data_IF_148291830069
#
_entry.id   IF_148291830069
#
_cell.length_a   1.000
_cell.length_b   1.000
_cell.length_c   1.000
_cell.angle_alpha   90.00
_cell.angle_beta   90.00
_cell.angle_gamma   90.00
#
_symmetry.space_group_name_H-M   'P 1'
#
loop_
_entity.id
_entity.type
_entity.pdbx_description
1 polymer ?
#
# COMPACT_ATOMS: atom_id res chain seq x y z
N UNK A 1 3.13 41.95 -9.08
CA UNK A 1 3.10 40.34 -8.27
C UNK A 1 3.04 41.30 -6.61
N UNK A 2 2.18 41.50 -6.22
CA UNK A 2 2.15 41.88 -4.72
C UNK A 2 3.35 40.82 -3.71
N UNK A 3 3.70 41.35 -2.90
CA UNK A 3 4.57 40.91 -1.94
C UNK A 3 3.78 39.51 -1.19
N UNK A 4 2.61 39.78 -0.78
CA UNK A 4 2.08 38.91 -0.34
C UNK A 4 2.03 37.12 -1.27
N UNK A 5 1.63 37.46 -3.09
CA UNK A 5 1.56 36.43 -3.44
C UNK A 5 3.14 35.77 -4.16
N UNK A 6 4.54 36.52 -3.34
CA UNK A 6 5.28 36.16 -3.44
C UNK A 6 5.90 35.16 -2.65
N UNK A 7 5.64 35.49 -1.36
CA UNK A 7 5.27 34.29 -0.56
C UNK A 7 4.38 33.07 -0.15
N UNK A 8 3.92 33.24 -1.04
CA UNK A 8 2.32 32.68 -1.24
C UNK A 8 3.20 30.92 -2.40
N UNK A 9 4.30 31.83 -3.05
CA UNK A 9 4.95 31.33 -4.37
C UNK A 9 6.09 30.01 -3.35
N UNK A 10 6.51 30.85 -2.61
CA UNK A 10 7.58 30.28 -2.29
C UNK A 10 6.94 29.11 -1.24
N UNK A 11 6.32 29.58 -0.05
CA UNK A 11 5.77 28.66 0.91
C UNK A 11 5.41 27.37 0.15
N UNK A 12 4.46 27.70 -1.11
CA UNK A 12 4.12 26.83 -1.77
C UNK A 12 5.10 25.42 -2.16
N UNK A 13 6.29 26.40 -3.15
CA UNK A 13 7.20 25.44 -3.60
C UNK A 13 7.77 24.50 -2.28
N UNK A 14 7.94 25.52 -0.48
CA UNK A 14 8.80 24.49 0.52
C UNK A 14 7.78 23.87 0.82
N UNK A 15 6.49 23.75 0.61
CA UNK A 15 5.93 22.82 1.37
C UNK A 15 5.13 21.46 0.40
N UNK A 16 5.41 21.71 -0.86
CA UNK A 16 5.11 20.74 -1.97
C UNK A 16 6.21 19.67 -2.12
N UNK A 17 7.44 19.91 -1.41
CA UNK A 17 8.87 19.42 -1.51
C UNK A 17 9.02 18.11 -0.60
N UNK A 18 8.22 18.20 0.56
CA UNK A 18 8.06 16.74 1.22
C UNK A 18 6.85 15.63 0.72
N UNK A 19 5.73 16.72 -0.05
CA UNK A 19 4.27 15.87 -0.57
C UNK A 19 5.39 15.44 -1.92
N UNK A 20 6.03 15.65 -2.64
CA UNK A 20 6.28 15.43 -4.42
C UNK A 20 7.44 13.85 -3.70
N UNK A 21 8.51 14.54 -2.34
CA UNK A 21 9.24 13.39 -1.91
C UNK A 21 8.84 12.28 -1.22
N UNK A 22 7.84 12.30 -0.78
CA UNK A 22 6.88 10.97 0.08
C UNK A 22 6.02 10.29 -1.00
N UNK A 23 5.71 11.09 -2.61
CA UNK A 23 4.67 10.21 -3.84
C UNK A 23 5.87 9.47 -4.26
N UNK A 24 6.99 9.94 -4.60
CA UNK A 24 7.92 8.97 -5.13
C UNK A 24 8.57 8.16 -4.50
N UNK A 25 8.39 8.12 -2.95
CA UNK A 25 8.95 6.98 -1.69
C UNK A 25 7.61 6.17 -2.18
N UNK A 26 6.21 6.83 -2.02
CA UNK A 26 5.44 5.67 -1.62
C UNK A 26 4.49 4.57 -3.00
N UNK A 27 5.17 5.34 -4.44
CA UNK A 27 5.06 4.86 -5.33
C UNK A 27 6.11 3.26 -5.41
N UNK A 28 7.48 3.75 -4.71
CA UNK A 28 8.48 2.62 -4.32
C UNK A 28 7.87 1.84 -3.05
N UNK A 29 6.79 1.33 -2.40
CA UNK A 29 6.74 0.80 -1.38
C UNK A 29 5.98 -0.39 -1.95
N UNK A 30 7.01 -1.84 -1.98
CA UNK A 30 7.25 -3.14 -2.66
C UNK A 30 5.87 -3.81 -1.87
N UNK A 31 5.74 -3.60 -0.64
CA UNK A 31 5.44 -4.90 0.35
C UNK A 31 3.61 -4.84 0.24
N UNK A 32 3.39 -4.06 -0.26
CA UNK A 32 1.45 -3.58 -0.31
C UNK A 32 1.39 -4.62 -1.58
N UNK A 33 1.57 -4.03 -2.56
CA UNK A 33 1.45 -4.14 -4.08
C UNK A 33 2.17 -5.27 -4.52
N UNK A 34 2.92 -6.40 -4.17
CA UNK A 34 3.23 -7.56 -4.13
C UNK A 34 2.71 -8.54 -3.24
N UNK A 35 2.43 -8.56 -2.61
CA UNK A 35 1.21 -9.06 -1.41
C UNK A 35 -0.35 -9.28 -2.28
N UNK A 36 -0.87 -8.44 -2.55
CA UNK A 36 -2.15 -8.28 -3.44
C UNK A 36 -1.56 -9.53 -4.53
N UNK A 37 -0.89 -8.89 -5.59
CA UNK A 37 -0.50 -9.55 -6.87
C UNK A 37 0.12 -11.11 -6.25
N UNK A 38 0.69 -10.87 -5.61
CA UNK A 38 1.27 -12.88 -5.07
C UNK A 38 -0.72 -13.49 -4.67
N UNK A 39 -0.84 -13.11 -4.00
CA UNK A 39 -2.62 -13.30 -3.61
C UNK A 39 -3.73 -13.69 -4.48
N UNK A 40 -3.80 -13.09 -5.64
CA UNK A 40 -4.51 -12.64 -6.96
C UNK A 40 -3.32 -13.83 -7.49
N UNK A 41 -2.17 -13.97 -7.64
CA UNK A 41 -1.72 -15.41 -8.03
C UNK A 41 -1.96 -17.08 -7.45
N UNK A 42 -2.22 -16.75 -6.53
CA UNK A 42 -2.43 -18.02 -5.83
C UNK A 42 -3.79 -17.92 -5.89
N UNK A 43 -5.06 -17.30 -6.22
CA UNK A 43 -6.06 -17.37 -6.70
C UNK A 43 -6.01 -18.42 -8.49
N UNK A 44 -5.47 -17.82 -9.05
CA UNK A 44 -5.44 -18.30 -10.39
C UNK A 44 -4.64 -19.80 -10.17
N UNK A 45 -4.08 -19.73 -9.37
CA UNK A 45 -3.44 -21.16 -9.15
C UNK A 45 -4.44 -22.21 -8.61
N UNK A 46 -5.48 -21.91 -7.64
CA UNK A 46 -6.36 -22.54 -6.90
C UNK A 46 -7.46 -22.45 -7.73
N UNK A 47 -7.27 -21.90 -8.67
CA UNK A 47 -8.62 -21.96 -9.91
C UNK A 47 -8.53 -23.19 -10.88
N UNK A 48 -7.06 -22.70 -11.34
CA UNK A 48 -6.63 -24.14 -12.30
C UNK A 48 -6.51 -25.42 -11.57
N UNK A 49 -6.70 -25.29 -10.79
CA UNK A 49 -6.97 -27.19 -10.05
C UNK A 49 -8.35 -27.80 -10.27
N UNK A 50 -8.94 -26.75 -10.38
CA UNK A 50 -10.75 -27.19 -10.72
C UNK A 50 -11.05 -28.05 -12.25
N UNK A 51 -11.35 -28.92 -11.79
CA UNK A 51 -11.51 -30.00 -12.75
C UNK A 51 -12.97 -29.60 -13.78
N UNK A 52 -12.90 -29.58 -15.02
CA UNK A 52 -13.99 -29.19 -16.15
C UNK A 52 -15.14 -30.48 -16.01
N UNK A 53 -15.49 -31.16 -15.18
CA UNK A 53 -16.21 -32.13 -15.21
C UNK A 53 -17.85 -31.72 -14.45
N UNK A 54 -17.61 -31.11 -13.68
CA UNK A 54 -19.07 -30.36 -12.71
C UNK A 54 -18.92 -28.83 -12.99
N UNK A 55 -18.04 -27.79 -13.84
CA UNK A 55 -18.13 -26.82 -14.09
C UNK A 55 -18.14 -26.47 -15.66
N UNK A 56 -19.35 -26.53 -16.22
CA UNK A 56 -19.52 -26.70 -17.43
C UNK A 56 -20.47 -24.84 -17.57
N UNK A 57 -21.23 -24.31 -16.28
CA UNK A 57 -21.09 -22.99 -16.33
C UNK A 57 -20.33 -21.94 -16.22
N UNK A 58 -18.91 -22.54 -15.89
CA UNK A 58 -17.88 -21.32 -15.49
C UNK A 58 -16.57 -21.80 -16.67
N UNK A 59 -16.40 -22.74 -17.29
CA UNK A 59 -15.66 -22.94 -18.33
C UNK A 59 -15.57 -21.95 -19.22
N UNK A 60 -16.35 -20.90 -20.10
CA UNK A 60 -15.64 -19.55 -20.54
C UNK A 60 -15.61 -18.58 -19.61
N UNK A 61 -15.77 -18.53 -18.49
CA UNK A 61 -15.20 -17.96 -17.48
C UNK A 61 -13.66 -18.18 -17.27
N UNK A 62 -13.43 -19.54 -16.92
CA UNK A 62 -12.10 -20.39 -16.56
C UNK A 62 -11.30 -19.78 -17.75
N UNK A 63 -11.19 -19.62 -18.59
CA UNK A 63 -10.14 -19.40 -19.89
C UNK A 63 -10.27 -17.93 -20.00
N UNK A 64 -10.61 -17.54 -19.87
CA UNK A 64 -10.88 -15.97 -20.14
C UNK A 64 -10.15 -15.45 -18.63
N UNK A 65 -10.09 -15.91 -17.51
CA UNK A 65 -9.47 -15.33 -16.42
C UNK A 65 -8.32 -15.97 -16.11
N UNK A 66 -7.82 -17.39 -16.29
CA UNK A 66 -6.71 -18.41 -15.74
C UNK A 66 -5.46 -17.94 -17.11
N UNK A 67 -5.93 -17.24 -17.99
CA UNK A 67 -4.56 -17.14 -19.29
C UNK A 67 -4.54 -17.83 -20.14
N UNK A 68 -3.18 -17.72 -20.27
CA UNK A 68 -2.29 -19.05 -21.08
C UNK A 68 -1.11 -19.43 -20.36
N UNK A 69 -1.08 -20.75 -19.85
CA UNK A 69 0.02 -21.58 -19.00
C UNK A 69 -0.18 -20.61 -17.35
N UNK A 70 -0.88 -20.93 -16.69
CA UNK A 70 -1.13 -20.04 -15.21
C UNK A 70 -0.34 -20.29 -14.41
N UNK A 71 0.56 -21.92 -14.70
CA UNK A 71 2.28 -22.47 -13.44
C UNK A 71 3.03 -21.35 -13.63
N UNK A 72 3.67 -21.18 -15.67
CA UNK A 72 4.22 -20.36 -15.72
C UNK A 72 4.50 -18.91 -15.69
N UNK A 73 3.05 -18.39 -15.85
CA UNK A 73 2.62 -16.86 -15.15
C UNK A 73 2.56 -16.59 -14.00
N UNK A 74 2.36 -17.63 -13.52
CA UNK A 74 2.73 -17.83 -11.39
C UNK A 74 3.76 -17.37 -11.67
N UNK A 75 5.00 -18.53 -11.34
CA UNK A 75 6.41 -18.47 -11.49
C UNK A 75 7.18 -17.13 -11.38
N UNK A 76 6.94 -16.75 -12.79
CA UNK A 76 7.52 -15.43 -12.99
C UNK A 76 6.76 -14.38 -12.23
N UNK A 77 5.47 -14.50 -11.52
CA UNK A 77 4.96 -13.02 -10.83
C UNK A 77 5.55 -13.43 -9.15
N UNK A 78 6.23 -14.93 -9.09
CA UNK A 78 6.49 -14.96 -7.76
C UNK A 78 8.28 -14.49 -7.85
N UNK A 79 9.02 -14.72 -9.34
CA UNK A 79 9.95 -13.99 -9.16
C UNK A 79 10.39 -12.80 -8.84
N UNK A 80 9.40 -11.99 -9.91
CA UNK A 80 9.16 -10.51 -9.92
C UNK A 80 9.07 -9.75 -8.73
N UNK A 81 8.53 -10.67 -8.16
CA UNK A 81 7.59 -10.31 -6.50
C UNK A 81 9.30 -10.65 -5.51
N UNK A 82 9.79 -11.92 -5.43
CA UNK A 82 11.05 -12.08 -5.50
C UNK A 82 12.54 -10.51 -5.41
N UNK A 83 12.38 -10.40 -6.66
CA UNK A 83 13.21 -9.41 -7.15
C UNK A 83 12.99 -7.92 -6.49
N UNK A 84 11.77 -7.65 -6.20
CA UNK A 84 11.12 -6.76 -6.07
C UNK A 84 11.85 -6.47 -4.68
N UNK A 85 11.35 -7.81 -3.91
CA UNK A 85 11.42 -7.94 -2.03
C UNK A 85 13.33 -7.28 -1.88
N UNK A 86 14.18 -8.07 -2.56
CA UNK A 86 15.45 -7.89 -2.70
C UNK A 86 16.05 -6.66 -3.03
N UNK A 87 15.68 -6.16 -4.11
CA UNK A 87 15.46 -4.83 -4.16
C UNK A 87 15.45 -3.91 -2.84
N UNK A 88 14.30 -4.14 -2.23
CA UNK A 88 13.73 -3.55 -0.92
C UNK A 88 14.96 -3.80 -0.05
N UNK A 89 14.83 -4.89 0.82
CA UNK A 89 15.98 -5.54 1.39
C UNK A 89 17.59 -4.89 0.82
N UNK A 90 17.94 -4.35 -0.09
CA UNK A 90 19.27 -4.02 -0.18
C UNK A 90 19.14 -2.23 0.34
N UNK A 91 17.97 -1.55 0.53
CA UNK A 91 17.87 -0.25 0.66
C UNK A 91 17.54 -0.55 1.70
N UNK A 92 16.72 -1.15 2.68
CA UNK A 92 17.16 -1.25 4.50
C UNK A 92 18.46 -1.51 4.95
N UNK A 93 19.42 -2.91 4.02
CA UNK A 93 20.39 -2.81 4.62
C UNK A 93 21.50 -1.38 4.50
N UNK A 94 21.33 -0.99 3.18
CA UNK A 94 22.34 0.39 3.19
C UNK A 94 21.61 1.47 4.06
N UNK A 95 20.65 2.01 4.39
CA UNK A 95 20.06 2.75 5.50
C UNK A 95 20.90 2.00 6.72
N UNK A 96 21.10 0.81 7.04
CA UNK A 96 21.95 -0.01 8.55
C UNK A 96 23.08 0.92 8.30
N UNK A 97 23.43 0.12 7.13
CA UNK A 97 24.94 0.99 7.07
C UNK A 97 25.55 2.05 7.17
N UNK A 98 24.59 3.64 6.76
CA UNK A 98 24.85 4.76 7.16
C UNK A 98 25.19 5.11 8.62
N UNK A 99 24.14 4.22 9.20
CA UNK A 99 23.78 4.64 11.02
C UNK A 99 25.09 3.82 11.27
N UNK A 100 26.32 2.78 11.03
CA UNK A 100 27.31 1.85 10.76
C UNK A 100 28.66 2.82 10.95
N UNK A 101 28.53 3.71 10.05
CA UNK A 101 29.67 4.10 9.72
C UNK A 101 30.55 4.27 10.85
N UNK A 102 32.10 4.82 11.36
CA UNK A 102 32.46 5.78 12.10
C UNK A 102 32.62 6.89 11.87
N UNK A 103 32.17 7.77 12.27
CA UNK A 103 32.22 9.01 12.23
C UNK A 103 33.61 9.58 12.87
N UNK A 104 34.39 9.38 11.43
CA UNK A 104 35.56 9.84 11.76
C UNK A 104 35.58 11.08 12.31
N UNK A 105 36.38 11.39 13.11
CA UNK A 105 37.09 13.03 13.48
C UNK A 105 36.43 14.02 12.52
N UNK A 106 35.55 14.96 13.30
CA UNK A 106 35.20 16.26 13.36
C UNK A 106 36.04 17.22 14.20
N UNK A 107 36.85 17.96 14.03
CA UNK A 107 37.67 18.46 14.94
C UNK A 107 36.94 19.30 16.29
N UNK A 108 37.16 19.28 17.47
CA UNK A 108 37.56 19.83 19.09
C UNK A 108 37.38 21.43 18.84
N UNK A 109 36.33 21.47 17.94
CA UNK A 109 36.44 23.56 18.02
C UNK A 109 34.32 23.86 17.86
N UNK A 110 33.43 23.53 18.20
CA UNK A 110 31.91 24.27 18.24
C UNK A 110 31.15 23.70 19.34
N UNK A 111 31.74 23.79 20.88
CA UNK A 111 30.72 23.03 21.43
C UNK A 111 29.65 24.14 21.83
N UNK A 112 28.79 24.24 20.83
CA UNK A 112 27.04 24.83 21.29
C UNK A 112 26.27 24.69 19.80
N UNK A 113 26.14 23.42 19.76
CA UNK A 113 24.85 22.69 18.76
C UNK A 113 24.30 21.25 19.70
N UNK A 114 23.56 21.58 20.81
CA UNK A 114 23.66 19.86 21.88
C UNK A 114 21.95 19.93 20.70
N UNK A 115 22.39 19.15 19.45
CA UNK A 115 21.45 17.56 18.93
C UNK A 115 21.06 16.98 20.08
N UNK A 116 19.26 17.06 20.61
CA UNK A 116 19.38 16.17 20.93
C UNK A 116 19.84 14.50 20.44
N UNK A 117 20.58 13.37 21.79
CA UNK A 117 21.04 12.57 21.60
C UNK A 117 19.33 11.47 21.64
N UNK A 118 18.91 11.25 20.54
CA UNK A 118 17.79 10.40 20.46
C UNK A 118 18.64 9.37 19.93
N UNK A 119 18.58 8.44 20.75
CA UNK A 119 18.82 6.67 21.06
C UNK A 119 18.95 6.40 19.66
N UNK A 120 20.20 6.28 19.06
CA UNK A 120 20.56 5.58 17.60
C UNK A 120 20.22 4.22 18.01
N UNK A 121 20.50 3.58 18.83
CA UNK A 121 19.94 1.81 19.33
C UNK A 121 18.87 1.52 18.96
N UNK A 122 17.97 2.80 19.40
CA UNK A 122 15.97 1.85 19.38
C UNK A 122 15.48 1.99 17.81
N UNK A 123 16.08 3.10 16.93
CA UNK A 123 15.94 3.01 15.25
C UNK A 123 16.73 2.07 14.72
N UNK A 124 18.41 1.56 15.05
CA UNK A 124 18.77 0.84 14.81
C UNK A 124 18.16 -0.61 14.87
N UNK A 125 18.20 -1.35 15.85
CA UNK A 125 17.23 -2.20 16.12
C UNK A 125 15.81 -2.41 15.60
N UNK A 126 14.93 -1.07 15.51
CA UNK A 126 13.97 -1.79 14.42
C UNK A 126 14.23 -1.90 13.20
N UNK A 127 15.43 -1.38 12.59
CA UNK A 127 15.64 -1.55 10.90
C UNK A 127 16.30 -3.06 10.72
N UNK A 128 16.51 -3.26 11.88
CA UNK A 128 17.20 -5.14 11.77
C UNK A 128 16.13 -5.46 12.08
N UNK A 129 15.25 -5.22 12.89
CA UNK A 129 13.96 -6.23 12.85
C UNK A 129 13.15 -6.14 11.67
N UNK A 130 13.07 -4.69 11.08
CA UNK A 130 12.30 -4.65 9.64
C UNK A 130 13.48 -5.90 8.35
N UNK A 131 14.38 -5.15 8.43
CA UNK A 131 15.51 -6.31 7.30
C UNK A 131 15.31 -7.75 7.66
N UNK A 132 15.21 -8.48 8.78
CA UNK A 132 15.19 -9.90 9.19
C UNK A 132 13.68 -9.90 8.46
N UNK A 133 12.54 -9.35 9.07
CA UNK A 133 11.31 -9.70 8.84
C UNK A 133 11.01 -9.69 6.83
N UNK A 134 11.78 -8.66 6.25
CA UNK A 134 11.92 -8.92 4.91
C UNK A 134 12.58 -9.74 3.96
N UNK A 135 14.04 -10.39 4.82
CA UNK A 135 14.57 -11.38 4.77
C UNK A 135 13.27 -12.82 4.37
N UNK A 136 12.73 -12.90 5.88
CA UNK A 136 11.54 -13.81 6.04
C UNK A 136 10.61 -13.91 4.98
N UNK A 137 9.78 -12.53 4.26
CA UNK A 137 8.75 -12.58 3.26
C UNK A 137 9.94 -13.04 2.10
N UNK A 138 11.14 -12.64 1.39
CA UNK A 138 11.80 -13.32 0.93
C UNK A 138 11.79 -15.03 0.59
N UNK A 139 12.18 -15.53 1.81
CA UNK A 139 12.71 -16.54 2.09
C UNK A 139 11.32 -17.33 1.76
N UNK A 140 10.31 -17.53 2.02
CA UNK A 140 8.87 -17.59 1.72
C UNK A 140 7.85 -17.76 0.09
N UNK A 141 8.79 -16.55 -0.53
CA UNK A 141 8.25 -16.37 -1.90
C UNK A 141 9.63 -17.59 -2.50
N UNK A 142 10.86 -17.26 -1.82
CA UNK A 142 11.29 -18.17 -2.40
C UNK A 142 11.25 -19.61 -2.67
N UNK A 143 10.69 -20.13 -1.55
CA UNK A 143 10.08 -21.44 -1.17
C UNK A 143 8.62 -21.59 -2.07
N UNK A 144 8.32 -20.66 -2.06
CA UNK A 144 7.10 -20.43 -3.28
C UNK A 144 7.42 -20.93 -4.99
N UNK A 145 8.59 -20.19 -5.02
CA UNK A 145 8.88 -20.54 -6.32
C UNK A 145 9.70 -22.02 -6.42
N UNK A 146 9.82 -22.90 -5.35
CA UNK A 146 10.73 -23.71 -5.64
C UNK A 146 9.98 -24.89 -5.82
N UNK A 147 8.45 -24.52 -4.79
CA UNK A 147 7.20 -25.57 -5.02
C UNK A 147 7.01 -25.23 -6.60
N UNK A 148 6.31 -23.82 -7.20
CA UNK A 148 6.19 -24.02 -8.99
C UNK A 148 7.03 -24.57 -9.74
N UNK A 149 8.49 -24.75 -9.03
CA UNK A 149 9.29 -25.44 -10.37
C UNK A 149 8.80 -26.79 -10.49
N UNK A 150 8.48 -27.41 -8.91
CA UNK A 150 8.42 -29.02 -8.79
C UNK A 150 7.23 -29.30 -9.71
N UNK A 151 5.96 -28.29 -9.55
CA UNK A 151 4.58 -28.22 -10.33
C UNK A 151 5.04 -28.19 -11.89
N UNK A 152 6.00 -27.84 -12.41
CA UNK A 152 6.31 -27.24 -13.76
C UNK A 152 7.06 -28.79 -14.15
N UNK A 153 7.64 -29.36 -13.43
CA UNK A 153 8.73 -30.58 -13.52
C UNK A 153 10.32 -29.89 -13.47
N UNK A 154 10.39 -28.80 -13.56
CA UNK A 154 11.69 -28.86 -13.21
C UNK A 154 12.36 -28.89 -11.50
N UNK A 155 12.44 -30.35 -11.32
CA UNK A 155 13.28 -30.51 -9.94
C UNK A 155 14.10 -30.31 -9.51
N UNK A 156 15.37 -30.52 -10.58
CA UNK A 156 16.60 -30.13 -10.50
C UNK A 156 16.77 -28.87 -9.43
N UNK A 157 16.04 -27.59 -10.91
CA UNK A 157 16.20 -26.69 -10.20
C UNK A 157 15.16 -26.51 -9.38
N UNK A 158 14.33 -26.62 -8.74
CA UNK A 158 13.60 -26.54 -7.40
C UNK A 158 14.53 -26.92 -6.18
N UNK A 159 15.09 -28.06 -6.33
CA UNK A 159 16.50 -28.86 -5.51
C UNK A 159 17.20 -27.65 -4.70
N UNK A 160 17.75 -27.21 -6.28
CA UNK A 160 18.92 -25.88 -5.27
C UNK A 160 18.55 -24.87 -4.71
N UNK A 161 17.26 -24.56 -5.25
CA UNK A 161 16.58 -23.39 -4.95
C UNK A 161 16.43 -23.47 -2.94
N UNK A 162 15.77 -25.13 -3.31
CA UNK A 162 15.72 -25.59 -1.53
C UNK A 162 16.44 -25.70 -0.83
N UNK A 163 17.83 -26.15 -1.10
CA UNK A 163 18.59 -26.62 -0.30
C UNK A 163 19.46 -25.19 -0.12
N UNK A 164 19.60 -24.16 -1.12
CA UNK A 164 20.48 -23.15 -0.76
C UNK A 164 19.33 -22.19 0.80
N UNK A 165 18.17 -22.07 0.25
CA UNK A 165 16.76 -21.66 1.79
C UNK A 165 17.46 -22.23 2.87
N UNK A 166 17.36 -23.76 3.02
CA UNK A 166 17.63 -24.41 3.97
C UNK A 166 19.22 -23.96 4.57
N UNK A 167 20.30 -23.76 3.99
CA UNK A 167 21.79 -22.95 4.20
C UNK A 167 21.21 -21.64 4.47
N UNK A 168 20.22 -20.91 3.91
CA UNK A 168 20.63 -19.48 4.30
C UNK A 168 19.39 -18.91 4.94
N UNK A 169 18.17 -19.23 5.14
CA UNK A 169 17.31 -18.82 5.74
C UNK A 169 17.71 -18.90 7.47
N UNK A 170 17.14 -18.00 8.12
CA UNK A 170 17.26 -17.64 9.33
C UNK A 170 16.16 -18.51 10.05
N UNK A 171 15.14 -18.65 9.53
CA UNK A 171 13.77 -18.99 9.91
C UNK A 171 13.77 -20.56 10.27
N UNK A 172 13.81 -21.43 11.38
CA UNK A 172 13.74 -22.58 11.47
C UNK A 172 12.40 -23.06 11.17
N UNK A 173 11.49 -22.58 10.77
CA UNK A 173 10.55 -23.19 10.50
C UNK A 173 10.61 -22.83 8.78
N UNK A 174 11.04 -22.15 8.23
CA UNK A 174 11.23 -22.55 6.92
C UNK A 174 12.44 -23.24 6.43
N UNK A 175 13.33 -23.61 6.87
CA UNK A 175 14.38 -24.60 7.04
C UNK A 175 13.51 -26.09 6.81
N UNK A 176 12.73 -26.09 8.20
CA UNK A 176 11.99 -27.35 8.13
C UNK A 176 10.69 -27.77 7.11
N UNK A 177 10.22 -26.47 6.74
CA UNK A 177 9.35 -26.67 5.34
C UNK A 177 10.27 -27.16 4.19
N UNK A 178 11.23 -26.34 4.01
CA UNK A 178 11.90 -26.46 2.80
C UNK A 178 12.94 -27.89 2.99
N UNK A 179 13.35 -28.55 3.80
CA UNK A 179 13.89 -29.76 3.92
C UNK A 179 12.47 -30.80 3.86
N UNK A 180 11.32 -30.45 4.58
CA UNK A 180 10.31 -31.29 3.99
C UNK A 180 9.43 -31.46 2.68
N UNK A 181 9.51 -30.05 1.58
CA UNK A 181 9.46 -30.54 0.52
C UNK A 181 10.63 -30.71 -0.24
N UNK A 182 11.92 -30.73 -0.16
CA UNK A 182 12.72 -31.21 -0.80
C UNK A 182 12.28 -33.21 -0.41
N UNK A 183 12.53 -33.68 0.53
CA UNK A 183 12.79 -34.69 0.70
C UNK A 183 11.22 -35.55 0.17
N UNK A 184 10.25 -34.49 -0.42
CA UNK A 184 8.84 -35.00 -1.15
C UNK A 184 8.79 -34.98 -2.33
N UNK A 185 9.82 -33.75 -2.99
CA UNK A 185 10.66 -33.98 -4.56
C UNK A 185 11.31 -35.09 -4.95
N UNK A 186 12.25 -35.52 -4.51
CA UNK A 186 13.06 -36.56 -4.59
C UNK A 186 12.27 -38.15 -4.37
N UNK A 187 12.06 -38.57 -5.05
CA UNK A 187 11.42 -40.17 -4.94
C UNK A 187 12.35 -41.08 -4.28
N UNK A 188 13.61 -40.83 -4.00
CA UNK A 188 14.88 -41.44 -3.26
C UNK A 188 14.73 -41.09 -2.32
N UNK A 189 14.07 -40.27 -1.11
CA UNK A 189 14.48 -39.62 0.03
C UNK A 189 13.23 -40.00 0.87
N UNK A 190 13.75 -40.97 1.95
CA UNK A 190 12.76 -41.05 2.85
C UNK A 190 11.50 -40.11 3.52
N UNK A 191 10.46 -40.26 3.19
CA UNK A 191 9.08 -39.46 4.17
C UNK A 191 9.20 -39.22 5.20
N UNK A 192 8.92 -37.57 5.55
CA UNK A 192 9.38 -37.71 6.89
C UNK A 192 8.02 -38.12 7.95
N UNK A 193 8.36 -38.18 9.30
CA UNK A 193 6.60 -38.69 9.91
C UNK A 193 6.03 -37.55 9.87
N UNK A 194 6.58 -36.39 10.05
CA UNK A 194 5.84 -34.97 10.64
C UNK A 194 5.23 -34.07 9.57
N UNK A 195 6.01 -34.37 8.13
CA UNK A 195 5.66 -34.02 6.67
C UNK A 195 4.34 -33.32 6.92
N UNK A 196 3.20 -33.89 7.33
CA UNK A 196 1.44 -33.69 7.19
C UNK A 196 1.53 -32.36 8.19
N UNK A 197 2.08 -32.49 9.01
CA UNK A 197 1.52 -31.12 10.21
C UNK A 197 2.39 -30.06 9.79
N UNK A 198 3.64 -30.14 9.41
CA UNK A 198 5.10 -29.13 8.96
C UNK A 198 3.76 -28.76 7.61
N UNK A 199 3.44 -28.97 6.94
CA UNK A 199 3.26 -28.86 5.20
C UNK A 199 1.43 -27.94 5.56
N UNK A 200 0.73 -28.42 6.69
CA UNK A 200 -0.24 -27.51 7.24
C UNK A 200 -0.09 -26.29 7.71
N UNK A 201 0.78 -26.60 8.74
CA UNK A 201 1.26 -24.91 9.43
C UNK A 201 1.80 -24.24 8.77
N UNK A 202 2.83 -24.54 7.69
CA UNK A 202 3.32 -23.36 7.12
C UNK A 202 3.02 -22.88 5.27
N UNK A 203 2.39 -23.84 4.88
CA UNK A 203 1.92 -23.59 3.89
C UNK A 203 0.35 -23.50 3.73
N UNK A 204 0.23 -22.33 2.59
CA UNK A 204 -1.52 -21.59 2.48
C UNK A 204 -1.47 -21.88 1.41
N UNK A 205 -2.97 -22.10 1.21
CA UNK A 205 -3.45 -21.66 -0.66
C UNK A 205 -3.22 -23.06 -1.64
N UNK A 206 -3.02 -22.76 -2.86
CA UNK A 206 -2.45 -23.87 -3.46
C UNK A 206 -1.27 -24.38 -3.14
N UNK A 207 -0.11 -24.29 -2.88
CA UNK A 207 1.24 -24.77 -2.35
C UNK A 207 0.48 -26.15 -1.70
N UNK A 208 -0.35 -25.36 0.19
CA UNK A 208 -0.85 -26.50 0.91
C UNK A 208 -1.34 -27.82 0.44
N UNK A 209 -2.24 -27.77 -0.77
CA UNK A 209 -3.03 -28.51 -1.65
C UNK A 209 -2.58 -29.28 -2.33
N UNK A 210 -1.16 -28.73 -3.17
CA UNK A 210 -0.44 -29.70 -3.66
C UNK A 210 0.52 -30.10 -3.20
N UNK A 211 0.86 -30.01 -2.34
CA UNK A 211 1.91 -31.04 -0.93
C UNK A 211 1.40 -31.92 -0.67
N UNK A 212 0.02 -31.66 0.01
CA UNK A 212 -0.79 -32.69 0.94
C UNK A 212 -1.06 -33.66 -0.25
N UNK A 213 -1.46 -33.07 -1.69
CA UNK A 213 -1.83 -34.24 -2.68
C UNK A 213 -0.78 -35.27 -2.65
N UNK A 214 0.25 -34.29 -3.04
CA UNK A 214 2.04 -35.25 -3.46
C UNK A 214 2.12 -35.97 -2.40
N UNK A 215 2.16 -35.59 -0.91
CA UNK A 215 1.97 -36.54 0.50
C UNK A 215 1.25 -37.54 0.73
N UNK A 216 0.24 -37.51 0.10
CA UNK A 216 -0.84 -38.39 0.19
C UNK A 216 -0.86 -39.90 -0.88
N UNK A 217 -0.56 -38.99 -2.39
CA UNK A 217 -0.48 -40.23 -3.34
C UNK A 217 1.11 -40.82 -3.09
N UNK A 218 2.01 -40.47 -2.11
CA UNK A 218 3.09 -41.34 -2.05
C UNK A 218 2.96 -41.98 -0.80
N UNK A 219 1.89 -41.82 0.26
CA UNK A 219 1.71 -42.53 1.42
C UNK A 219 0.40 -43.56 0.78
N UNK A 220 -0.01 -43.54 -0.20
CA UNK A 220 -1.22 -44.38 -1.10
C UNK A 220 -2.44 -44.02 0.08
N UNK A 221 -2.54 -42.75 0.66
CA UNK A 221 -3.96 -42.83 1.36
C UNK A 221 -5.19 -42.04 0.71
N UNK A 222 -5.78 -43.45 0.25
CA UNK A 222 -7.00 -42.85 -0.72
C UNK A 222 -8.05 -42.09 -0.34
N UNK A 223 -8.13 -42.54 0.92
CA UNK A 223 -9.32 -41.75 1.53
C UNK A 223 -9.42 -39.99 1.89
N UNK A 224 -8.16 -39.87 2.41
CA UNK A 224 -7.79 -38.20 2.59
C UNK A 224 -7.36 -37.66 1.35
N UNK A 225 -7.02 -38.64 0.11
CA UNK A 225 -7.18 -37.51 -1.09
C UNK A 225 -8.15 -37.77 -1.38
N UNK A 226 -9.64 -38.15 -1.54
CA UNK A 226 -11.10 -37.87 -2.44
C UNK A 226 -11.44 -36.61 -0.93
N UNK A 227 -10.84 -37.13 0.25
CA UNK A 227 -11.63 -35.54 0.98
C UNK A 227 -10.55 -34.16 0.61
N UNK A 228 -9.55 -34.27 0.28
CA UNK A 228 -8.25 -33.45 -0.23
C UNK A 228 -9.23 -32.89 -1.50
N UNK A 229 -8.84 -33.58 -2.29
CA UNK A 229 -9.55 -33.52 -3.69
C UNK A 229 -10.67 -32.76 -3.73
N UNK A 230 -11.99 -33.20 -2.98
CA UNK A 230 -13.28 -32.72 -2.68
C UNK A 230 -13.00 -31.07 -2.23
N UNK A 231 -12.22 -30.75 -1.25
CA UNK A 231 -12.08 -29.50 -0.41
C UNK A 231 -11.43 -28.55 -1.36
N UNK A 232 -10.50 -29.02 -2.01
CA UNK A 232 -9.68 -28.17 -3.51
C UNK A 232 -10.80 -28.02 -4.17
N UNK A 233 -11.44 -28.84 -4.60
CA UNK A 233 -12.48 -28.14 -5.61
C UNK A 233 -13.49 -27.26 -5.10
N UNK A 234 -14.21 -27.16 -4.12
CA UNK A 234 -14.74 -25.94 -3.58
C UNK A 234 -13.86 -24.48 -3.44
N UNK A 235 -12.88 -24.49 -3.21
CA UNK A 235 -11.79 -23.82 -2.91
C UNK A 235 -11.40 -22.94 -4.40
N UNK A 236 -11.30 -23.93 -5.38
CA UNK A 236 -11.04 -23.37 -6.54
C UNK A 236 -12.28 -22.77 -7.15
N UNK A 237 -13.29 -22.96 -6.80
CA UNK A 237 -14.54 -22.84 -7.39
C UNK A 237 -15.07 -21.34 -6.74
N UNK A 238 -14.80 -20.86 -5.44
CA UNK A 238 -14.23 -19.59 -4.66
C UNK A 238 -13.14 -18.66 -5.49
N UNK A 239 -11.79 -19.35 -5.67
CA UNK A 239 -11.24 -18.42 -6.42
C UNK A 239 -11.33 -17.95 -7.84
N UNK A 240 -12.58 -18.74 -8.53
CA UNK A 240 -12.81 -18.43 -9.32
C UNK A 240 -13.96 -17.19 -9.49
N UNK A 241 -14.62 -17.26 -8.66
CA UNK A 241 -15.42 -16.36 -8.21
C UNK A 241 -15.33 -15.08 -7.91
N UNK A 242 -14.24 -15.26 -7.13
CA UNK A 242 -12.88 -14.32 -6.28
C UNK A 242 -12.46 -13.37 -7.70
N UNK A 243 -11.90 -14.48 -8.33
CA UNK A 243 -10.92 -13.36 -9.64
C UNK A 243 -12.17 -12.50 -10.55
N UNK A 244 -13.26 -13.67 -10.79
CA UNK A 244 -14.23 -12.87 -11.41
C UNK A 244 -14.49 -11.19 -11.02
N UNK A 245 -14.83 -10.96 -9.86
CA UNK A 245 -15.22 -9.78 -9.00
C UNK A 245 -14.07 -9.02 -9.18
N UNK A 246 -12.50 -9.70 -8.71
CA UNK A 246 -11.95 -8.54 -8.76
C UNK A 246 -11.49 -7.96 -10.29
N UNK A 247 -11.82 -9.42 -11.47
CA UNK A 247 -11.64 -8.44 -12.68
C UNK A 247 -12.45 -7.66 -13.33
N UNK A 248 -14.01 -7.64 -12.60
CA UNK A 248 -15.26 -6.48 -12.65
C UNK A 248 -14.74 -5.27 -12.27
N UNK A 249 -14.11 -4.88 -11.25
CA UNK A 249 -14.05 -3.66 -10.91
C UNK A 249 -13.57 -2.83 -11.70
N UNK A 250 -12.71 -3.09 -12.22
CA UNK A 250 -12.07 -2.04 -13.55
C UNK A 250 -12.94 -2.00 -14.63
N UNK A 251 -13.45 -2.98 -14.77
CA UNK A 251 -14.83 -2.77 -16.30
C UNK A 251 -15.50 -2.24 -15.87
N UNK A 252 -16.47 -2.34 -14.66
CA UNK A 252 -17.50 -1.14 -14.35
C UNK A 252 -17.09 0.07 -13.98
N UNK A 253 -15.92 -0.08 -13.26
CA UNK A 253 -15.42 1.62 -13.36
C UNK A 253 -15.13 2.75 -14.75
N UNK A 254 -15.13 1.71 -15.41
CA UNK A 254 -14.57 2.71 -16.98
C UNK A 254 -15.75 2.43 -17.53
N UNK A 255 -16.71 1.22 -17.64
CA UNK A 255 -18.06 1.82 -17.97
C UNK A 255 -18.91 2.41 -17.32
N UNK A 256 -19.01 2.79 -16.32
CA UNK A 256 -20.04 4.34 -15.69
C UNK A 256 -18.85 5.27 -16.03
N UNK A 257 -17.46 5.54 -16.15
CA UNK A 257 -16.64 6.72 -16.67
C UNK A 257 -17.24 6.68 -18.09
N UNK A 258 -17.28 5.92 -18.68
CA UNK A 258 -17.62 6.03 -20.54
C UNK A 258 -18.84 7.05 -20.44
N UNK A 259 -19.89 5.99 -19.83
CA UNK A 259 -21.13 6.41 -19.90
C UNK A 259 -21.48 7.85 -19.24
N UNK A 260 -21.17 8.07 -17.77
CA UNK A 260 -20.97 9.65 -17.55
C UNK A 260 -20.46 10.26 -18.72
N UNK A 261 -19.45 10.08 -19.64
CA UNK A 261 -18.79 10.60 -20.69
C UNK A 261 -19.62 11.33 -21.86
N UNK A 262 -20.03 10.22 -22.30
CA UNK A 262 -21.09 10.03 -23.11
C UNK A 262 -22.35 11.04 -22.83
N UNK A 263 -23.24 10.77 -21.81
CA UNK A 263 -24.33 11.52 -21.00
C UNK A 263 -23.87 13.03 -21.04
N UNK A 264 -23.16 13.08 -21.18
CA UNK A 264 -22.36 14.53 -21.08
C UNK A 264 -22.12 15.22 -22.45
N UNK A 265 -21.50 14.38 -23.29
CA UNK A 265 -20.99 14.83 -24.28
C UNK A 265 -22.68 15.34 -25.34
N UNK A 266 -23.77 13.92 -25.21
CA UNK A 266 -25.30 13.95 -25.67
C UNK A 266 -25.50 15.55 -25.14
N UNK A 267 -25.78 15.58 -23.68
CA UNK A 267 -26.68 16.61 -23.41
C UNK A 267 -25.98 18.01 -23.94
N UNK A 268 -24.80 17.89 -23.83
CA UNK A 268 -23.50 19.56 -24.55
C UNK A 268 -23.79 19.47 -25.70
N UNK A 269 -24.01 18.43 -26.38
CA UNK A 269 -25.20 18.41 -27.99
C UNK A 269 -26.36 18.94 -28.35
N UNK A 270 -27.17 18.09 -27.37
CA UNK A 270 -28.62 18.58 -27.54
C UNK A 270 -28.63 20.07 -26.97
N UNK A 271 -28.64 20.05 -25.18
CA UNK A 271 -28.64 21.01 -24.28
C UNK A 271 -27.56 22.48 -24.44
N UNK A 272 -26.67 22.28 -25.13
CA UNK A 272 -25.75 23.12 -25.66
C UNK A 272 -25.76 24.25 -24.01
N UNK A 273 -26.21 25.56 -24.14
CA UNK A 273 -26.05 26.34 -22.68
C UNK A 273 -26.62 25.98 -21.50
N UNK A 274 -27.90 24.61 -21.58
CA UNK A 274 -28.24 24.09 -20.38
C UNK A 274 -27.90 22.74 -20.08
N UNK A 275 -26.34 22.77 -20.57
CA UNK A 275 -25.90 21.35 -20.61
C UNK A 275 -24.99 21.98 -18.97
N UNK A 276 -25.02 19.73 -18.08
CA UNK A 276 -24.30 20.17 -17.09
C UNK A 276 -22.48 21.15 -16.93
N UNK A 277 -22.20 20.33 -18.19
CA UNK A 277 -20.72 20.87 -18.72
C UNK A 277 -20.67 22.25 -18.95
N UNK A 278 -21.89 22.85 -19.08
CA UNK A 278 -21.57 24.69 -19.44
C UNK A 278 -21.94 25.24 -18.54
N UNK A 279 -21.25 26.42 -17.72
CA UNK A 279 -21.58 26.79 -16.73
C UNK A 279 -22.15 28.15 -16.76
N UNK A 280 -23.75 28.14 -16.17
CA UNK A 280 -24.72 29.01 -16.47
C UNK A 280 -23.93 30.30 -16.01
N UNK A 281 -24.27 31.52 -16.54
CA UNK A 281 -23.57 32.78 -16.09
C UNK A 281 -24.44 33.41 -15.09
N UNK A 282 -25.41 33.16 -15.04
CA UNK A 282 -26.80 33.56 -14.13
C UNK A 282 -26.54 32.72 -12.45
N UNK A 283 -25.66 31.57 -13.02
CA UNK A 283 -25.20 31.27 -11.17
C UNK A 283 -23.71 31.58 -11.18
N UNK A 284 -22.73 32.22 -11.72
CA UNK A 284 -22.09 33.11 -11.04
C UNK A 284 -22.01 33.34 -9.69
N UNK A 285 -22.02 33.02 -9.22
CA UNK A 285 -21.16 32.82 -7.62
C UNK A 285 -19.92 33.66 -7.38
N UNK A 286 -20.07 35.02 -7.89
CA UNK A 286 -18.75 36.13 -7.27
C UNK A 286 -18.56 35.86 -5.77
N UNK A 287 -17.76 35.01 -6.12
CA UNK A 287 -16.80 35.28 -4.90
C UNK A 287 -15.82 36.37 -4.84
N UNK A 288 -16.08 37.34 -3.38
CA UNK A 288 -15.81 38.94 -3.28
C UNK A 288 -13.82 38.37 -3.25
N UNK A 289 -13.36 37.24 -3.31
CA UNK A 289 -12.37 36.71 -3.36
C UNK A 289 -11.87 36.08 -4.64
N UNK A 290 -11.08 36.34 -4.71
CA UNK A 290 -10.03 35.48 -6.45
C UNK A 290 -8.96 34.20 -6.04
N UNK A 291 -8.89 33.66 -6.82
CA UNK A 291 -8.09 32.71 -6.71
C UNK A 291 -6.71 32.42 -5.58
N UNK A 292 -6.36 33.74 -5.11
CA UNK A 292 -5.95 33.91 -3.88
C UNK A 292 -6.17 33.27 -2.50
N UNK A 293 -7.41 33.35 -2.69
CA UNK A 293 -7.90 32.76 -1.03
C UNK A 293 -7.52 31.60 -1.64
N UNK A 294 -8.25 30.59 -2.35
CA UNK A 294 -8.40 29.02 -2.07
C UNK A 294 -6.83 29.00 -2.37
N UNK A 295 -5.79 29.07 -2.75
CA UNK A 295 -4.44 28.90 -2.84
C UNK A 295 -4.27 29.04 -1.59
N UNK A 296 -4.39 29.99 -0.86
CA UNK A 296 -3.82 30.56 0.38
C UNK A 296 -4.24 29.65 1.64
N UNK A 297 -5.19 29.32 1.49
CA UNK A 297 -5.97 28.08 2.14
C UNK A 297 -5.30 26.87 2.18
N UNK A 298 -5.41 26.48 1.18
CA UNK A 298 -4.92 25.05 0.47
C UNK A 298 -3.42 24.73 1.05
N UNK A 299 -2.07 25.93 0.28
CA UNK A 299 -0.73 26.11 1.05
C UNK A 299 -0.62 26.38 2.50
N UNK A 300 -1.38 27.40 2.91
CA UNK A 300 -0.75 27.78 4.40
C UNK A 300 -1.82 26.84 5.40
N UNK A 301 -2.96 26.45 4.68
CA UNK A 301 -3.89 25.34 6.01
C UNK A 301 -3.56 24.44 5.93
N UNK A 302 -3.02 23.42 4.66
CA UNK A 302 -3.42 22.23 4.33
C UNK A 302 -1.64 21.95 4.40
N UNK A 303 -1.17 22.53 3.57
CA UNK A 303 0.78 21.76 3.20
C UNK A 303 1.45 22.79 4.43
N UNK A 304 1.05 23.58 4.35
CA UNK A 304 2.27 24.31 5.43
C UNK A 304 1.75 23.83 6.88
N UNK A 305 0.36 23.96 7.55
CA UNK A 305 0.37 23.42 8.36
C UNK A 305 0.90 22.04 8.74
N UNK A 306 -0.11 21.09 7.57
CA UNK A 306 0.70 19.42 7.53
C UNK A 306 1.66 19.10 7.97
N UNK A 307 2.55 19.99 6.74
CA UNK A 307 3.88 18.88 6.41
C UNK A 307 5.12 19.95 7.40
N UNK A 308 4.93 20.94 8.22
CA UNK A 308 5.77 22.04 8.72
C UNK A 308 5.03 22.25 10.11
N UNK A 309 4.27 22.83 10.41
CA UNK A 309 3.54 22.71 11.89
C UNK A 309 3.49 21.91 12.16
N UNK A 310 2.38 21.18 11.76
CA UNK A 310 2.64 19.20 12.86
C UNK A 310 3.54 18.91 13.79
N UNK A 311 4.57 18.39 12.48
CA UNK A 311 5.59 17.68 12.84
C UNK A 311 6.32 18.38 13.74
N UNK A 312 6.48 19.72 13.70
CA UNK A 312 7.54 20.70 14.69
C UNK A 312 7.16 20.53 16.11
N UNK A 313 5.33 20.12 15.94
CA UNK A 313 4.53 20.57 17.49
C UNK A 313 4.65 18.98 18.39
N UNK A 314 5.02 18.19 16.77
CA UNK A 314 4.97 16.78 17.45
C UNK A 314 6.46 16.36 18.42
N UNK A 315 7.37 17.12 17.56
CA UNK A 315 8.60 17.11 17.84
C UNK A 315 8.65 17.99 19.20
N UNK A 316 8.51 19.07 19.25
CA UNK A 316 8.53 19.83 20.98
C UNK A 316 7.68 19.07 21.73
N UNK A 317 6.41 18.32 21.35
CA UNK A 317 6.52 17.30 22.83
C UNK A 317 6.78 16.41 23.23
N UNK A 318 7.69 15.74 22.15
CA UNK A 318 8.69 14.93 22.81
C UNK A 318 7.93 13.22 22.91
N UNK A 319 7.11 13.01 22.04
CA UNK A 319 6.05 11.93 21.88
C UNK A 319 6.49 10.97 21.34
N UNK A 320 7.04 10.03 21.55
CA UNK A 320 7.53 8.63 21.89
C UNK A 320 6.25 7.57 21.04
N UNK A 321 6.38 7.74 20.02
CA UNK A 321 5.09 7.37 18.91
C UNK A 321 5.14 5.52 19.18
N UNK A 322 6.42 5.00 19.51
CA UNK A 322 7.14 3.78 19.69
C UNK A 322 6.15 3.05 21.00
N UNK A 323 6.48 3.81 22.31
CA UNK A 323 6.06 3.46 23.61
C UNK A 323 4.61 3.38 23.22
N UNK A 324 3.94 3.97 22.47
CA UNK A 324 2.29 4.03 22.82
C UNK A 324 1.91 2.41 22.03
N UNK A 325 0.81 1.35 22.25
CA UNK A 325 0.64 0.62 21.49
C UNK A 325 -0.21 1.02 21.01
N UNK A 326 -0.91 -0.04 20.06
CA UNK A 326 -1.63 0.49 19.20
C UNK A 326 -2.76 0.96 18.99
N UNK A 327 -3.46 1.36 20.16
CA UNK A 327 -4.64 2.06 20.25
C UNK A 327 -4.07 3.44 20.53
N UNK A 328 -2.78 3.78 21.21
CA UNK A 328 -1.88 5.36 21.60
C UNK A 328 -1.68 5.97 20.30
N UNK A 329 -0.90 4.86 19.29
CA UNK A 329 -0.99 5.19 17.76
C UNK A 329 -2.39 5.81 17.22
N UNK A 330 -3.48 5.12 17.30
CA UNK A 330 -4.10 5.59 16.66
C UNK A 330 -5.27 6.66 17.40
N UNK A 331 -4.85 7.13 18.63
CA UNK A 331 -4.95 8.56 19.04
C UNK A 331 -4.36 9.24 18.85
N UNK A 332 -2.76 9.16 18.49
CA UNK A 332 -1.75 9.97 17.93
C UNK A 332 -2.24 9.95 16.35
N UNK A 333 -2.90 9.20 15.73
CA UNK A 333 -3.09 9.93 14.13
C UNK A 333 -4.56 10.77 14.59
N UNK A 334 -5.53 10.04 15.04
CA UNK A 334 -6.60 11.15 15.26
C UNK A 334 -6.15 12.72 15.46
N UNK A 335 -5.70 12.58 16.27
CA UNK A 335 -5.19 13.95 16.86
C UNK A 335 -4.59 14.90 16.17
N UNK A 336 -3.58 13.87 15.43
CA UNK A 336 -2.89 14.72 14.31
C UNK A 336 -4.23 15.55 12.93
N UNK A 337 -4.83 14.34 13.01
CA UNK A 337 -5.94 15.14 11.83
C UNK A 337 -7.13 15.89 12.06
N UNK A 338 -7.02 16.10 13.55
CA UNK A 338 -7.97 16.73 13.82
C UNK A 338 -7.24 18.37 14.16
N UNK A 339 -5.66 18.22 14.36
CA UNK A 339 -5.20 19.77 14.31
C UNK A 339 -4.94 20.00 12.62
N UNK A 340 -4.43 19.37 12.16
CA UNK A 340 -5.01 19.61 11.19
C UNK A 340 -6.17 20.15 10.37
N UNK A 341 -7.12 19.59 10.98
CA UNK A 341 -8.28 20.07 9.98
C UNK A 341 -8.82 21.39 11.00
N UNK A 342 -8.52 21.33 12.33
CA UNK A 342 -8.81 22.61 12.95
C UNK A 342 -7.90 23.98 12.24
N UNK A 343 -6.48 23.54 12.36
CA UNK A 343 -5.88 24.43 11.23
C UNK A 343 -6.08 24.85 10.20
N UNK A 344 -6.31 23.68 9.51
CA UNK A 344 -7.33 24.02 8.23
C UNK A 344 -8.35 25.16 7.95
N UNK A 345 -9.19 24.90 8.99
CA UNK A 345 -10.47 25.87 9.02
C UNK A 345 -9.88 27.16 9.67
N UNK A 346 -9.30 26.92 10.56
CA UNK A 346 -8.40 28.31 11.05
C UNK A 346 -8.27 29.20 10.06
N UNK A 347 -6.98 28.80 9.31
CA UNK A 347 -6.88 29.51 8.13
C UNK A 347 -8.02 29.58 7.32
N UNK A 348 -8.51 28.55 7.29
CA UNK A 348 -9.58 29.30 6.03
C UNK A 348 -10.97 30.42 6.44
N UNK A 349 -11.10 30.35 7.71
CA UNK A 349 -11.96 31.09 8.52
C UNK A 349 -11.50 32.63 8.37
N UNK A 350 -10.18 33.01 8.46
CA UNK A 350 -9.23 33.80 8.52
C UNK A 350 -9.00 34.72 7.39
N UNK A 351 -9.07 33.99 6.41
CA UNK A 351 -8.75 34.08 5.02
C UNK A 351 -10.51 34.34 4.19
N UNK A 352 -11.15 34.06 4.90
CA UNK A 352 -12.77 34.79 4.27
C UNK A 352 -13.40 35.73 5.46
N UNK A 353 -13.10 36.19 6.53
CA UNK A 353 -13.17 36.54 7.71
C UNK A 353 -13.40 38.71 6.53
N UNK A 354 -12.49 38.63 6.22
CA UNK A 354 -12.31 40.28 5.35
C UNK A 354 -13.71 40.25 4.55
N UNK A 355 -14.16 39.26 3.82
CA UNK A 355 -15.17 39.30 3.22
C UNK A 355 -16.82 38.84 4.45
N UNK A 356 -16.91 38.65 5.33
CA UNK A 356 -17.96 38.54 6.14
C UNK A 356 -19.00 40.19 5.95
N UNK A 357 -19.92 40.31 5.60
CA UNK A 357 -21.10 41.44 5.40
C UNK A 357 -21.08 42.46 6.46
N UNK A 358 -20.91 42.20 7.49
CA UNK A 358 -20.88 42.66 8.93
C UNK A 358 -19.62 44.10 8.80
N UNK A 359 -19.03 44.36 7.96
CA UNK A 359 -17.82 45.29 7.92
C UNK A 359 -18.59 46.44 7.69
N UNK A 360 -19.55 45.95 6.62
CA UNK A 360 -20.21 47.68 5.89
C UNK A 360 -21.30 48.43 6.72
N UNK A 361 -22.01 47.07 7.52
CA UNK A 361 -23.55 47.82 8.76
C UNK A 361 -22.91 49.07 9.39
N UNK A 362 -21.64 48.78 10.41
CA UNK A 362 -20.73 49.61 11.63
C UNK A 362 -20.92 50.90 10.95
N UNK A 363 -20.08 51.15 9.61
CA UNK A 363 -19.79 52.38 8.87
C UNK A 363 -20.39 53.51 8.61
N UNK A 364 -21.71 52.77 8.12
CA UNK A 364 -23.39 53.31 7.25
C UNK A 364 -24.14 54.00 8.80
N UNK A 365 -23.94 53.25 9.69
CA UNK A 365 -24.95 53.42 10.64
C UNK A 365 -24.11 54.83 11.94
N UNK A 366 -22.57 55.13 11.84
CA UNK A 366 -22.25 55.99 12.81
C UNK A 366 -22.14 57.09 11.82
N UNK A 367 -22.57 57.03 10.27
CA UNK A 367 -22.39 58.44 9.22
C UNK A 367 -23.48 58.63 9.39
N UNK A 368 -24.95 58.00 9.52
CA UNK A 368 -26.00 58.46 9.26
C UNK A 368 -26.33 59.24 10.84
N UNK A 369 -26.10 58.89 12.01
CA UNK A 369 -26.50 59.53 13.37
C UNK A 369 -25.55 60.84 13.65
N UNK A 370 -24.44 61.13 13.00
CA UNK A 370 -24.03 62.36 12.90
C UNK A 370 -24.12 63.63 11.84
N UNK A 371 -25.41 63.36 10.74
CA UNK A 371 -26.30 63.91 10.16
C UNK A 371 -27.19 64.15 10.47
N UNK A 372 -28.01 64.53 11.84
CA UNK A 372 -28.75 64.61 12.38
C UNK A 372 -29.08 65.70 13.51
N UNK A 373 -27.64 65.69 13.93
CA UNK A 373 -27.69 66.94 14.40
C UNK A 373 -26.46 67.58 14.02
N UNK A 374 -26.97 68.90 13.78
CA UNK A 374 -25.99 70.28 13.09
C UNK A 374 -26.57 71.14 12.04
N UNK A 375 -27.49 71.95 12.57
CA UNK A 375 -28.17 72.95 12.38
C UNK A 375 -27.23 74.08 13.65
#
# INVERSE_FOLDING_TARGET
MTTKRAILIVLTIVSLIPVILSLIASINQPQVQSNLQLYQTNLVLQAAESSSENLSEFDQIRESVLGKNPYEAALKQYQDARQISEKNLNRLENSLKLFNEPKNELNQADSNKILPIFSENNEQNKLEIEINKQQEEIDKITLNIGVLEVAQGNTIESLEILNELQASSFSPSLKKIANTISHLSDNNEPILVESEKIIKQELKGWFRYYYLNKLYQIQERQDDLIKLQKSQQEVAKQAIIKLTVIAMIPAVGGLIGVAIIIFCLIQLGIKKESAILVIDERFKWETPWTIEIPWQVLVVGFLFFGQIIIPILASFLSLNLTALGLRGTAFYILGTYVALSLGGIGVLYLSIKSFFPYRKIGLILVGQVTGLFGE
#
